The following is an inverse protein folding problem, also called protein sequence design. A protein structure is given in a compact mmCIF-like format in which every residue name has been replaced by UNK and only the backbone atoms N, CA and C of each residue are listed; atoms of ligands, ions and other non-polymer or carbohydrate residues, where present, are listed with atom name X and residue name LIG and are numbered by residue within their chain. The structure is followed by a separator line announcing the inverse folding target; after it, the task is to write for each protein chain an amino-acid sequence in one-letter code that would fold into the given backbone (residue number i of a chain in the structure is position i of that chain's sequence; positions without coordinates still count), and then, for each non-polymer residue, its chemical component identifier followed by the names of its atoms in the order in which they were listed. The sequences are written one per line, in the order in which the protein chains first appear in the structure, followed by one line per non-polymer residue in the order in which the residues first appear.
data_IF_016293587363
#
_entry.id   IF_016293587363
#
_cell.length_a   1.000
_cell.length_b   1.000
_cell.length_c   1.000
_cell.angle_alpha   90.00
_cell.angle_beta   90.00
_cell.angle_gamma   90.00
#
_symmetry.space_group_name_H-M   'P 1'
#
loop_
_entity.id
_entity.type
_entity.pdbx_description
1 polymer ?
#
# COMPACT_ATOMS: atom_id res chain seq x y z
N UNK A 1 16.84 -24.39 -11.87
CA UNK A 1 16.15 -23.64 -11.10
C UNK A 1 15.93 -22.60 -12.11
N UNK A 2 14.23 -21.95 -12.55
CA UNK A 2 13.72 -20.88 -13.16
C UNK A 2 14.87 -19.57 -12.58
N UNK A 3 14.84 -18.84 -13.39
CA UNK A 3 15.60 -17.54 -12.85
C UNK A 3 14.56 -16.60 -12.01
N UNK A 4 15.05 -16.54 -10.85
CA UNK A 4 14.12 -16.21 -9.59
C UNK A 4 13.69 -14.29 -9.92
N UNK A 5 12.00 -14.54 -10.32
CA UNK A 5 11.64 -13.56 -10.59
C UNK A 5 11.50 -12.29 -9.57
N UNK A 6 11.87 -11.14 -9.20
CA UNK A 6 11.58 -10.39 -8.58
C UNK A 6 10.07 -9.83 -8.47
N UNK A 7 9.90 -10.10 -9.33
CA UNK A 7 7.75 -9.35 -9.64
C UNK A 7 7.39 -9.83 -7.94
N UNK A 8 7.51 -10.66 -7.31
CA UNK A 8 6.75 -11.00 -6.00
C UNK A 8 7.16 -10.40 -4.69
N UNK A 9 8.38 -9.84 -4.86
CA UNK A 9 9.22 -8.96 -4.01
C UNK A 9 8.61 -7.49 -4.43
N UNK A 10 8.87 -6.57 -5.62
CA UNK A 10 8.30 -5.78 -5.89
C UNK A 10 6.45 -5.78 -5.34
N UNK A 11 5.94 -6.35 -5.70
CA UNK A 11 4.83 -6.46 -5.38
C UNK A 11 4.42 -6.50 -3.88
N UNK A 12 4.87 -7.36 -3.17
CA UNK A 12 5.07 -7.00 -1.47
C UNK A 12 5.35 -5.43 -1.51
N UNK A 13 6.30 -4.93 -2.12
CA UNK A 13 6.66 -3.88 -1.33
C UNK A 13 5.67 -2.88 -1.46
N UNK A 14 4.99 -3.21 -2.69
CA UNK A 14 3.62 -1.98 -3.16
C UNK A 14 2.56 -2.51 -2.76
N UNK A 15 2.23 -3.71 -2.07
CA UNK A 15 0.87 -3.97 -1.03
C UNK A 15 1.57 -3.62 0.63
N UNK A 16 2.57 -3.94 0.96
CA UNK A 16 3.02 -3.07 2.28
C UNK A 16 3.12 -2.06 2.72
N UNK A 17 3.51 -1.19 1.43
CA UNK A 17 3.36 0.24 1.85
C UNK A 17 1.99 0.78 1.66
N UNK A 18 1.28 0.55 0.31
CA UNK A 18 0.11 0.79 0.46
C UNK A 18 -1.12 0.90 1.63
N UNK A 19 -1.02 -0.26 2.64
CA UNK A 19 -1.14 -0.91 3.93
C UNK A 19 -0.99 0.24 4.92
N UNK A 20 -0.09 1.09 5.00
CA UNK A 20 0.48 2.25 5.82
C UNK A 20 -0.63 2.91 6.24
N UNK A 21 -1.06 3.87 5.09
CA UNK A 21 -1.77 5.09 5.19
C UNK A 21 -3.62 4.67 5.98
N UNK A 22 -3.55 3.01 5.25
CA UNK A 22 -5.36 2.79 5.62
C UNK A 22 -5.24 2.15 6.50
N UNK A 23 -4.26 1.96 7.42
CA UNK A 23 -3.91 0.92 8.50
C UNK A 23 -4.42 2.52 9.67
N UNK A 24 -3.04 3.29 9.38
CA UNK A 24 -3.25 4.52 10.06
C UNK A 24 -4.21 5.38 10.57
N UNK A 25 -5.23 5.29 9.21
CA UNK A 25 -6.44 6.24 9.46
C UNK A 25 -7.22 5.39 9.99
N UNK A 26 -7.41 4.15 9.42
CA UNK A 26 -8.49 3.25 9.99
C UNK A 26 -8.55 2.94 11.61
N UNK A 27 -7.44 2.73 12.58
CA UNK A 27 -6.87 2.70 13.91
C UNK A 27 -7.13 4.20 14.93
N UNK A 28 -6.92 5.25 13.99
CA UNK A 28 -7.49 6.39 14.09
C UNK A 28 -8.31 6.83 14.46
N UNK A 29 -9.54 5.91 14.04
CA UNK A 29 -10.94 6.75 13.77
C UNK A 29 -11.01 7.50 12.57
N UNK A 30 -10.53 7.67 11.65
CA UNK A 30 -10.35 8.88 10.74
C UNK A 30 -10.87 8.24 9.53
N UNK A 31 -11.76 9.19 8.57
CA UNK A 31 -12.05 9.30 7.10
C UNK A 31 -11.03 9.21 6.67
N UNK A 32 -10.92 8.10 5.24
CA UNK A 32 -9.65 7.93 4.68
C UNK A 32 -10.07 7.55 2.70
N UNK A 33 -9.76 8.63 1.98
CA UNK A 33 -9.63 7.99 0.89
C UNK A 33 -9.45 6.39 0.48
N UNK A 34 -10.77 5.10 -0.12
CA UNK A 34 -10.43 4.01 -0.89
C UNK A 34 -11.03 3.48 -1.69
N UNK A 35 -10.63 2.62 -2.49
CA UNK A 35 -11.06 2.31 -3.61
C UNK A 35 -12.76 2.29 -3.89
N UNK A 36 -13.13 1.68 -2.92
CA UNK A 36 -14.62 1.59 -2.36
C UNK A 36 -15.55 2.64 -1.59
N UNK A 37 -14.96 4.05 -1.76
CA UNK A 37 -15.55 5.49 -1.70
C UNK A 37 -16.69 5.38 -2.69
N UNK A 38 -17.76 6.22 -2.71
CA UNK A 38 -19.21 6.23 -3.06
C UNK A 38 -19.25 7.94 -3.44
N UNK A 39 -18.67 8.52 -4.39
CA UNK A 39 -18.13 8.82 -5.60
C UNK A 39 -16.48 8.33 -5.80
N UNK A 40 -16.46 6.90 -6.83
CA UNK A 40 -14.93 6.44 -6.14
C UNK A 40 -14.04 7.63 -5.80
N UNK A 41 -12.81 7.38 -5.56
CA UNK A 41 -11.63 8.68 -5.61
C UNK A 41 -12.40 9.19 -5.65
N UNK A 42 -13.08 9.81 -4.72
CA UNK A 42 -13.62 11.53 -4.55
C UNK A 42 -13.94 11.77 -3.45
N UNK A 43 -14.88 10.83 -2.39
CA UNK A 43 -14.91 10.79 -1.00
C UNK A 43 -13.95 9.72 -0.40
N UNK A 44 -14.45 10.40 1.16
CA UNK A 44 -13.92 9.01 2.18
C UNK A 44 -14.55 8.09 2.17
N UNK A 45 -14.07 6.57 2.69
CA UNK A 45 -14.59 5.80 3.86
C UNK A 45 -14.13 5.78 4.88
N UNK A 46 -14.98 4.85 5.60
CA UNK A 46 -15.26 4.84 6.80
C UNK A 46 -13.85 4.24 7.23
N UNK A 47 -14.22 4.59 8.92
CA UNK A 47 -12.12 4.11 9.65
C UNK A 47 -12.28 2.76 9.14
N UNK A 48 -13.41 2.02 9.62
CA UNK A 48 -13.54 0.69 9.94
C UNK A 48 -12.94 -0.12 8.34
N UNK A 49 -13.81 0.55 7.21
CA UNK A 49 -12.97 -0.02 5.27
C UNK A 49 -11.65 0.72 5.57
N UNK A 50 -11.59 1.51 5.69
CA UNK A 50 -9.85 1.66 5.78
C UNK A 50 -8.98 0.50 6.56
N UNK A 51 -8.92 0.00 7.81
CA UNK A 51 -8.57 -1.02 8.10
C UNK A 51 -8.67 -2.39 8.17
N UNK A 52 -10.00 -2.34 7.20
CA UNK A 52 -9.85 -3.68 6.57
C UNK A 52 -9.00 -3.90 5.05
N UNK A 53 -9.17 -2.91 4.63
CA UNK A 53 -8.44 -2.43 3.46
C UNK A 53 -7.47 -2.69 3.61
N UNK A 54 -6.65 -1.60 4.62
CA UNK A 54 -5.20 -1.46 5.49
C UNK A 54 -4.62 -3.23 5.53
N UNK A 55 -5.44 -3.95 6.11
CA UNK A 55 -5.19 -5.26 6.44
C UNK A 55 -5.31 -6.39 5.58
N UNK A 56 -5.78 -5.94 4.58
CA UNK A 56 -6.24 -6.73 3.28
C UNK A 56 -4.46 -6.62 2.50
N UNK A 57 -4.57 -5.29 2.43
CA UNK A 57 -2.96 -5.01 1.74
C UNK A 57 -1.87 -6.07 2.41
N UNK A 58 -2.06 -5.54 3.87
CA UNK A 58 -0.89 -5.86 4.70
C UNK A 58 -0.79 -7.76 4.45
N UNK A 59 -1.46 -8.64 4.52
CA UNK A 59 -1.99 -9.89 4.43
C UNK A 59 -1.59 -10.43 2.96
N UNK A 60 -1.68 -9.73 1.67
CA UNK A 60 -1.16 -9.74 0.80
C UNK A 60 0.65 -9.67 0.78
N UNK A 61 0.51 -8.26 1.16
CA UNK A 61 1.76 -8.03 1.42
C UNK A 61 2.81 -9.65 2.12
N UNK A 62 2.37 -9.80 3.06
CA UNK A 62 3.29 -10.88 4.14
C UNK A 62 2.55 -11.83 3.17
N UNK A 63 1.75 -12.87 2.90
CA UNK A 63 1.68 -13.97 1.72
C UNK A 63 2.59 -13.93 0.76
N UNK A 64 3.23 -13.16 0.03
CA UNK A 64 3.69 -12.73 -1.14
C UNK A 64 5.38 -12.90 -0.51
N UNK A 65 5.55 -12.41 0.99
CA UNK A 65 6.93 -12.74 1.38
C UNK A 65 7.23 -13.91 2.46
N UNK A 66 5.65 -14.80 2.40
CA UNK A 66 6.08 -15.89 3.06
C UNK A 66 6.76 -17.13 1.94
N UNK A 67 6.36 -16.74 0.56
CA UNK A 67 6.60 -17.81 -0.52
C UNK A 67 7.70 -17.26 -1.11
N UNK A 68 8.14 -15.99 -1.09
CA UNK A 68 9.63 -15.78 -1.63
C UNK A 68 10.54 -14.37 -0.24
N UNK A 69 10.77 -15.30 0.75
CA UNK A 69 11.57 -14.83 1.64
C UNK A 69 12.28 -13.57 1.25
N UNK A 70 12.90 -12.42 1.50
CA UNK A 70 13.43 -11.07 1.39
C UNK A 70 14.56 -11.38 2.47
N UNK A 71 15.19 -11.39 2.32
CA UNK A 71 16.45 -10.26 2.99
C UNK A 71 16.94 -9.35 3.36
N UNK A 72 17.26 -8.92 4.17
CA UNK A 72 17.75 -6.94 4.30
C UNK A 72 18.67 -6.89 3.92
N UNK A 73 19.10 -6.33 2.72
CA UNK A 73 20.30 -5.71 2.08
C UNK A 73 20.55 -5.46 0.97
N UNK A 74 21.70 -5.58 0.25
CA UNK A 74 21.90 -4.84 -0.89
C UNK A 74 21.18 -6.11 -2.32
N UNK A 75 20.79 -6.82 -2.08
CA UNK A 75 20.78 -7.92 -2.91
C UNK A 75 19.23 -7.69 -3.94
N UNK A 76 18.55 -8.20 -5.50
CA UNK A 76 18.25 -7.63 -6.43
C UNK A 76 16.63 -7.43 -5.64
N UNK A 77 16.60 -8.65 -4.94
CA UNK A 77 15.05 -9.04 -4.41
C UNK A 77 14.45 -8.14 -3.13
N UNK A 78 15.72 -7.39 -2.16
CA UNK A 78 15.11 -6.46 -1.47
C UNK A 78 15.14 -5.05 -2.11
N UNK A 79 16.17 -4.46 -2.91
CA UNK A 79 15.56 -3.61 -4.16
C UNK A 79 14.82 -3.54 -5.06
N UNK A 80 13.49 -4.55 -5.02
CA UNK A 80 12.88 -4.71 -5.85
C UNK A 80 11.77 -4.45 -5.30
N UNK A 81 11.78 -5.17 -3.43
CA UNK A 81 10.56 -4.72 -2.62
C UNK A 81 11.03 -3.21 -2.40
N UNK A 82 11.86 -2.63 -2.53
CA UNK A 82 11.84 -1.62 -1.71
C UNK A 82 11.76 -0.51 -3.53
N UNK A 83 11.87 -0.45 -4.06
CA UNK A 83 11.15 -0.19 -5.35
C UNK A 83 9.89 0.03 -5.59
N UNK A 84 8.73 -1.12 -5.18
CA UNK A 84 7.81 -1.21 -5.26
C UNK A 84 7.10 -0.68 -3.84
N UNK A 85 7.55 -0.85 -3.04
CA UNK A 85 7.36 1.01 -1.39
C UNK A 85 7.23 2.08 -2.17
N UNK A 86 8.58 2.33 -3.13
CA UNK A 86 8.70 3.77 -3.71
C UNK A 86 7.54 4.27 -4.53
N UNK A 87 7.58 3.43 -5.77
CA UNK A 87 6.46 4.05 -6.92
C UNK A 87 4.93 3.37 -6.30
N UNK A 88 4.47 2.98 -5.59
CA UNK A 88 3.21 3.24 -4.70
C UNK A 88 3.28 4.47 -3.64
N UNK A 89 4.33 4.71 -2.94
CA UNK A 89 4.19 5.60 -1.58
C UNK A 89 4.29 7.18 -2.16
N UNK A 90 5.17 6.98 -3.19
CA UNK A 90 5.15 8.70 -4.22
C UNK A 90 3.38 8.53 -4.75
N UNK A 91 3.54 7.38 -5.40
CA UNK A 91 1.68 8.01 -6.02
C UNK A 91 0.08 8.40 -5.17
N UNK A 92 0.73 7.66 -3.86
CA UNK A 92 -0.23 7.69 -2.70
C UNK A 92 0.02 9.42 -2.18
N UNK A 93 1.48 9.53 -1.87
CA UNK A 93 1.68 10.96 -1.43
C UNK A 93 0.92 12.08 -2.43
N UNK A 94 1.18 11.85 -3.97
CA UNK A 94 1.06 12.57 -4.37
C UNK A 94 -1.00 12.70 -4.52
N UNK A 95 -1.14 11.54 -4.70
CA UNK A 95 -2.86 11.79 -5.09
C UNK A 95 -3.62 12.17 -4.15
N UNK A 96 -3.29 11.23 -2.59
CA UNK A 96 -4.00 11.88 -1.63
C UNK A 96 -3.93 13.62 -1.49
N UNK A 97 -2.29 13.83 -1.57
CA UNK A 97 -2.44 14.98 -1.52
C UNK A 97 -3.02 16.42 -2.47
N UNK A 98 -3.26 15.59 -3.97
CA UNK A 98 -4.13 16.32 -4.67
C UNK A 98 -5.43 16.34 -4.11
N UNK A 99 -6.22 15.52 -3.48
CA UNK A 99 -7.21 14.87 -2.50
C UNK A 99 -7.47 16.31 -1.71
N UNK A 100 -6.95 16.10 -0.99
CA UNK A 100 -6.90 16.93 0.79
C UNK A 100 -6.98 18.23 0.14
N UNK A 101 -6.41 18.67 -0.82
CA UNK A 101 -6.04 20.10 -0.97
C UNK A 101 -7.61 20.42 -1.85
N UNK A 102 -8.36 19.26 -2.88
CA UNK A 102 -9.61 19.84 -3.38
C UNK A 102 -10.76 19.84 -2.20
N UNK A 103 -10.58 19.02 -1.21
CA UNK A 103 -11.38 19.19 -0.32
C UNK A 103 -11.07 20.36 0.88
N UNK A 104 -10.41 21.26 1.26
CA UNK A 104 -9.86 22.38 1.75
C UNK A 104 -10.42 23.51 1.15
N UNK A 105 -11.08 23.87 -0.30
CA UNK A 105 -10.56 24.94 -1.05
C UNK A 105 -12.40 24.75 -1.13
#
# INVERSE_FOLDING_TARGET
MPPATHIPAFLAGVFLCNALPHLAAGLRGEVFPTPFAKPRGKDHSSPLVNFLWGMFNLLVGLVLLSRQPVTIGFDPAFIALMAGALVIGTYLAIHFGKQRRATQA
#
